data_IF_486515596703
#
_entry.id   IF_486515596703
#
_cell.length_a   1.000
_cell.length_b   1.000
_cell.length_c   1.000
_cell.angle_alpha   90.00
_cell.angle_beta   90.00
_cell.angle_gamma   90.00
#
_symmetry.space_group_name_H-M   'P 1'
#
loop_
_entity.id
_entity.type
_entity.pdbx_description
1 polymer ?
#
# COMPACT_ATOMS: atom_id res chain seq x y z
N UNK A 1 3.24 0.98 -24.02
CA UNK A 1 2.35 2.31 -23.79
C UNK A 1 3.32 3.12 -22.43
N UNK A 2 3.13 4.73 -22.66
CA UNK A 2 4.05 5.30 -22.09
C UNK A 2 2.65 5.12 -20.58
N UNK A 3 3.50 4.61 -19.16
CA UNK A 3 2.72 4.47 -17.94
C UNK A 3 2.60 6.12 -17.38
N UNK A 4 1.19 6.02 -17.78
CA UNK A 4 0.60 7.48 -17.22
C UNK A 4 1.23 7.60 -15.69
N UNK A 5 1.82 9.14 -16.00
CA UNK A 5 2.56 9.15 -14.35
C UNK A 5 1.70 9.22 -13.36
N UNK A 6 1.15 8.19 -12.82
CA UNK A 6 0.31 8.24 -11.45
C UNK A 6 0.88 8.64 -10.32
N UNK A 7 1.88 8.54 -9.44
CA UNK A 7 2.73 8.65 -8.59
C UNK A 7 2.45 10.26 -8.41
N UNK A 8 2.44 10.48 -7.38
CA UNK A 8 2.13 12.42 -7.01
C UNK A 8 3.68 12.58 -6.69
N UNK A 9 3.85 13.76 -6.65
CA UNK A 9 5.21 14.65 -6.74
C UNK A 9 4.97 16.29 -6.21
N UNK A 10 3.83 16.01 -4.54
CA UNK A 10 4.15 17.11 -4.21
C UNK A 10 5.91 17.65 -3.33
N UNK A 11 5.74 19.07 -3.67
CA UNK A 11 6.48 19.65 -2.74
C UNK A 11 6.20 19.58 -1.43
N UNK A 12 7.20 20.38 -0.91
CA UNK A 12 7.13 20.59 0.90
C UNK A 12 6.21 21.27 0.93
N UNK A 13 5.70 22.62 -0.05
CA UNK A 13 4.76 23.62 0.49
C UNK A 13 3.20 23.09 0.22
N UNK A 14 2.71 22.34 -0.84
CA UNK A 14 1.64 21.73 -1.19
C UNK A 14 1.53 20.61 -0.20
N UNK A 15 2.64 19.58 0.62
CA UNK A 15 2.29 19.16 1.79
C UNK A 15 1.84 19.59 2.62
N UNK A 16 2.44 20.51 3.47
CA UNK A 16 2.17 21.62 3.99
C UNK A 16 0.62 21.96 4.02
N UNK A 17 0.33 22.46 3.31
CA UNK A 17 -0.94 23.52 2.72
C UNK A 17 -2.12 22.14 2.95
N UNK A 18 -1.39 20.61 2.54
CA UNK A 18 -2.79 19.99 2.83
C UNK A 18 -3.02 19.88 4.45
N UNK A 19 -1.49 19.55 4.78
CA UNK A 19 -1.79 19.08 6.40
C UNK A 19 -2.79 20.76 6.79
N UNK A 20 -2.33 21.75 6.82
CA UNK A 20 -3.22 22.71 7.75
C UNK A 20 -4.40 22.85 6.98
N UNK A 21 -4.33 22.77 5.96
CA UNK A 21 -6.44 23.06 5.29
C UNK A 21 -7.05 22.35 5.39
N UNK A 22 -6.08 20.99 5.62
CA UNK A 22 -7.26 19.63 5.56
C UNK A 22 -7.37 18.66 7.41
N UNK A 23 -7.08 19.44 7.88
CA UNK A 23 -6.24 18.19 9.49
C UNK A 23 -6.27 19.80 10.24
N UNK A 24 -5.87 20.89 9.98
CA UNK A 24 -6.19 22.40 11.07
C UNK A 24 -4.29 21.75 11.94
N UNK A 25 -3.78 21.30 11.31
CA UNK A 25 -2.26 20.89 12.17
C UNK A 25 -1.14 22.15 11.82
N UNK A 26 -0.16 22.28 12.84
CA UNK A 26 0.75 23.17 12.28
C UNK A 26 1.68 22.62 12.61
N UNK A 27 2.65 21.87 11.02
CA UNK A 27 3.69 20.89 11.36
C UNK A 27 5.06 22.03 11.93
N UNK A 28 5.65 21.05 12.19
CA UNK A 28 6.81 21.62 13.12
C UNK A 28 8.12 20.82 12.19
N UNK A 29 7.63 20.18 11.91
CA UNK A 29 8.72 19.35 10.90
C UNK A 29 8.08 18.20 9.77
N UNK A 30 8.09 18.40 8.58
CA UNK A 30 7.95 17.27 7.13
C UNK A 30 9.62 17.02 6.84
N UNK A 31 9.16 15.94 6.46
CA UNK A 31 10.26 14.77 5.60
C UNK A 31 9.59 13.90 4.50
N UNK A 32 10.12 13.62 3.91
CA UNK A 32 9.64 12.82 2.37
C UNK A 32 10.08 10.95 3.43
N UNK A 33 8.92 9.91 3.12
CA UNK A 33 9.22 8.92 3.42
C UNK A 33 9.40 7.73 2.42
N UNK A 34 10.11 6.87 2.50
CA UNK A 34 9.83 6.22 0.97
C UNK A 34 8.94 5.72 0.65
N UNK A 35 8.84 5.69 -0.49
CA UNK A 35 7.70 4.90 -1.20
C UNK A 35 7.36 4.70 -2.76
N UNK A 36 6.75 4.06 -2.92
CA UNK A 36 6.96 3.35 -4.92
C UNK A 36 5.77 4.03 -5.34
N UNK A 37 4.57 3.34 -5.27
CA UNK A 37 3.11 4.13 -5.67
C UNK A 37 3.28 4.82 -5.22
N UNK A 38 2.51 5.45 -4.28
CA UNK A 38 1.99 6.61 -3.40
C UNK A 38 3.49 7.64 -3.17
N UNK A 39 3.15 8.90 -2.81
CA UNK A 39 3.94 9.59 -1.67
C UNK A 39 3.25 9.82 -0.69
N UNK A 40 4.74 9.39 0.13
CA UNK A 40 4.46 9.44 1.40
C UNK A 40 5.39 10.86 2.14
N UNK A 41 4.82 11.11 3.51
CA UNK A 41 5.48 12.03 4.01
C UNK A 41 5.27 12.04 5.59
N UNK A 42 6.33 12.27 6.37
CA UNK A 42 6.31 12.10 8.05
C UNK A 42 6.25 13.75 8.28
N UNK A 43 5.23 13.94 9.36
CA UNK A 43 4.59 15.23 9.89
C UNK A 43 4.76 15.06 11.08
N UNK A 44 5.89 15.96 11.75
CA UNK A 44 5.34 16.50 13.21
C UNK A 44 5.10 17.33 13.17
N UNK A 45 3.81 17.32 14.45
CA UNK A 45 3.42 18.82 14.73
C UNK A 45 3.76 19.74 16.08
N UNK A 46 3.22 21.11 15.97
CA UNK A 46 4.72 21.89 17.19
C UNK A 46 3.42 21.46 18.31
N UNK A 47 1.96 21.27 18.47
CA UNK A 47 1.45 20.62 19.23
C UNK A 47 1.98 19.16 19.96
N UNK A 48 2.83 18.49 19.66
CA UNK A 48 3.14 17.28 19.92
C UNK A 48 2.32 16.55 19.03
N UNK A 49 2.95 15.17 18.41
CA UNK A 49 2.34 14.54 17.45
C UNK A 49 3.13 14.03 16.12
N UNK A 50 2.69 12.81 16.01
CA UNK A 50 3.72 12.67 14.68
C UNK A 50 2.58 11.51 13.96
N UNK A 51 2.70 11.73 12.58
CA UNK A 51 2.08 11.25 11.96
C UNK A 51 2.28 10.77 10.46
N UNK A 52 1.60 9.99 9.93
CA UNK A 52 2.03 10.09 7.94
C UNK A 52 1.05 10.50 7.28
N UNK A 53 1.51 11.62 6.28
CA UNK A 53 0.77 11.82 5.11
C UNK A 53 1.17 10.67 3.58
N UNK A 54 -0.18 10.82 3.32
CA UNK A 54 -0.56 9.37 2.63
C UNK A 54 -1.26 10.16 1.16
N UNK A 55 -0.58 10.45 -0.10
CA UNK A 55 -0.94 10.74 -0.76
C UNK A 55 -1.07 9.43 -1.79
N UNK A 56 -2.07 9.01 -2.23
CA UNK A 56 -2.58 7.64 -2.88
C UNK A 56 -2.45 8.09 -4.47
N UNK A 57 -1.79 7.39 -5.36
CA UNK A 57 -1.61 7.80 -6.55
C UNK A 57 -3.12 7.21 -7.40
N UNK A 58 -3.07 8.24 -8.35
CA UNK A 58 -3.88 8.82 -9.23
C UNK A 58 -5.28 7.80 -9.34
N UNK A 59 -4.09 6.81 -10.07
CA UNK A 59 -4.93 5.52 -10.43
C UNK A 59 -5.61 4.75 -9.14
N UNK A 60 -5.11 4.63 -8.04
CA UNK A 60 -5.87 4.06 -7.13
C UNK A 60 -6.88 4.57 -6.07
N UNK A 61 -6.29 5.93 -6.38
CA UNK A 61 -7.52 6.98 -6.05
C UNK A 61 -8.90 7.09 -6.69
N UNK A 62 -8.93 6.15 -7.65
CA UNK A 62 -10.53 6.42 -8.82
C UNK A 62 -10.67 4.93 -8.03
N UNK A 63 -10.29 4.22 -7.38
CA UNK A 63 -11.17 3.14 -6.25
C UNK A 63 -11.40 3.77 -4.73
N UNK A 64 -12.25 4.68 -4.05
CA UNK A 64 -12.24 5.04 -2.82
C UNK A 64 -12.69 3.78 -2.08
N UNK A 65 -13.02 2.84 -2.52
CA UNK A 65 -13.64 1.35 -1.80
C UNK A 65 -12.55 0.68 -1.47
N UNK A 66 -11.72 0.50 -2.03
CA UNK A 66 -10.55 -0.11 -1.97
C UNK A 66 -9.62 0.50 -0.65
N UNK A 67 -10.07 1.78 -0.56
CA UNK A 67 -9.20 2.47 0.41
C UNK A 67 -9.70 2.54 1.81
N UNK A 68 -10.89 2.76 1.62
CA UNK A 68 -11.84 3.17 2.80
C UNK A 68 -11.67 1.24 3.48
N UNK A 69 -11.59 0.04 2.73
CA UNK A 69 -11.49 -1.34 3.17
C UNK A 69 -10.14 -1.14 4.29
N UNK A 70 -9.32 -0.91 3.22
CA UNK A 70 -7.78 -0.71 3.84
C UNK A 70 -7.61 0.16 4.83
N UNK A 71 -8.51 0.87 5.48
CA UNK A 71 -8.67 1.96 6.17
C UNK A 71 -9.62 1.53 7.88
N UNK A 72 -10.40 0.81 7.21
CA UNK A 72 -10.89 -0.60 7.76
C UNK A 72 -10.09 -1.41 8.40
N UNK A 73 -9.06 -2.32 7.60
CA UNK A 73 -8.47 -3.07 8.01
C UNK A 73 -7.78 -2.92 9.11
N UNK A 74 -6.88 -1.55 9.06
CA UNK A 74 -6.21 -0.86 9.91
C UNK A 74 -6.76 -0.88 11.15
N UNK A 75 -8.07 0.05 11.16
CA UNK A 75 -8.39 0.03 12.51
C UNK A 75 -9.31 -0.93 13.10
N UNK A 76 -9.62 -2.28 12.67
CA UNK A 76 -9.92 -3.31 13.30
C UNK A 76 -8.64 -4.22 13.73
N UNK A 77 -7.17 -4.12 13.21
CA UNK A 77 -6.24 -5.02 13.95
C UNK A 77 -6.24 -3.59 14.77
N UNK A 78 -6.08 -2.53 15.07
CA UNK A 78 -6.43 -1.54 16.16
C UNK A 78 -6.69 -1.88 17.22
N UNK A 79 -8.33 -2.08 16.87
CA UNK A 79 -9.21 -2.81 17.85
C UNK A 79 -9.45 -3.93 18.23
N UNK A 80 -8.20 -4.92 18.25
CA UNK A 80 -7.60 -6.10 18.32
C UNK A 80 -6.71 -6.26 19.17
N UNK A 81 -6.27 -4.74 19.29
CA UNK A 81 -4.77 -4.40 20.32
C UNK A 81 -3.16 -5.16 19.27
N UNK A 82 -3.57 -4.83 18.32
CA UNK A 82 -2.48 -5.32 17.16
C UNK A 82 -1.84 -3.47 16.83
N UNK A 83 -0.63 -2.84 16.76
CA UNK A 83 0.34 -2.12 16.53
C UNK A 83 -0.55 -1.91 15.23
N UNK A 84 -1.37 -1.25 14.60
CA UNK A 84 -1.48 -0.79 13.52
C UNK A 84 -1.96 0.23 13.77
N UNK A 85 -1.59 1.72 12.03
CA UNK A 85 -1.81 3.37 12.23
C UNK A 85 -3.15 3.03 12.31
N UNK A 86 -3.88 4.34 12.84
CA UNK A 86 -5.68 4.82 12.60
C UNK A 86 -5.25 5.97 11.77
N UNK A 87 -6.36 6.44 11.20
CA UNK A 87 -6.26 7.32 10.22
C UNK A 87 -6.93 8.40 10.73
N UNK A 88 -6.82 9.48 11.04
CA UNK A 88 -7.24 10.85 11.49
C UNK A 88 -7.89 11.75 10.65
N UNK A 89 -9.23 12.00 11.26
CA UNK A 89 -10.40 12.60 10.15
C UNK A 89 -9.50 14.09 9.97
N UNK A 90 -9.99 14.58 8.45
CA UNK A 90 -10.11 15.93 8.38
C UNK A 90 -10.76 16.61 9.35
N UNK A 91 -10.92 18.52 8.88
CA UNK A 91 -11.58 19.11 9.77
C UNK A 91 -13.50 18.71 9.55
N UNK A 92 -13.61 17.84 8.28
CA UNK A 92 -14.75 17.80 8.10
C UNK A 92 -15.12 16.47 8.85
N UNK A 93 -14.71 15.72 9.06
CA UNK A 93 -14.94 14.95 9.60
C UNK A 93 -14.75 13.21 8.50
N UNK A 94 -13.96 13.38 7.69
CA UNK A 94 -13.98 12.04 6.28
C UNK A 94 -12.34 11.75 6.70
N UNK A 95 -12.16 10.29 6.72
CA UNK A 95 -11.00 9.94 6.68
C UNK A 95 -9.87 9.96 5.77
N UNK A 96 -10.49 10.49 4.46
CA UNK A 96 -9.48 10.73 3.64
C UNK A 96 -10.08 11.66 2.86
N UNK A 97 -9.57 12.72 1.89
CA UNK A 97 -10.34 13.75 1.03
C UNK A 97 -9.50 13.74 -0.36
N UNK A 98 -10.36 13.60 -0.79
CA UNK A 98 -10.06 14.13 -3.12
C UNK A 98 -9.45 15.27 -3.56
N UNK A 99 -8.35 15.32 -3.30
CA UNK A 99 -7.57 16.90 -3.60
C UNK A 99 -7.63 16.29 -5.60
N UNK A 100 -7.28 17.77 -6.14
CA UNK A 100 -6.83 18.12 -7.49
C UNK A 100 -5.69 18.68 -6.88
N UNK A 101 -4.30 18.16 -7.85
CA UNK A 101 -3.16 18.51 -6.88
C UNK A 101 -2.67 18.55 -8.72
N UNK A 102 -1.90 19.90 -9.00
CA UNK A 102 -0.62 20.02 -10.20
C UNK A 102 0.80 19.15 -9.39
N UNK A 103 1.14 18.11 -9.72
CA UNK A 103 1.95 17.27 -9.85
C UNK A 103 4.04 17.78 -10.60
N UNK A 104 3.44 18.59 -11.51
CA UNK A 104 4.37 18.98 -12.75
C UNK A 104 3.96 18.30 -13.93
N UNK A 105 2.68 17.23 -14.62
CA UNK A 105 2.45 16.70 -15.21
C UNK A 105 0.76 17.15 -14.96
N UNK A 106 0.42 18.26 -15.07
CA UNK A 106 -1.45 18.60 -14.72
C UNK A 106 -2.30 18.29 -13.91
N UNK A 107 -2.91 19.10 -13.48
CA UNK A 107 -4.01 18.56 -12.45
C UNK A 107 -4.54 17.26 -12.58
N UNK A 108 -4.18 16.77 -11.69
CA UNK A 108 -4.64 14.83 -10.91
C UNK A 108 -5.28 15.21 -9.59
N UNK A 109 -6.38 13.78 -10.16
CA UNK A 109 -7.15 13.45 -8.60
C UNK A 109 -6.02 12.21 -7.61
N UNK A 110 -6.05 12.96 -6.33
CA UNK A 110 -5.26 12.12 -5.60
C UNK A 110 -5.95 12.10 -4.02
N UNK A 111 -6.44 10.58 -3.55
CA UNK A 111 -6.76 10.86 -2.39
C UNK A 111 -5.44 11.00 -1.44
N UNK A 112 -6.25 11.70 -0.30
CA UNK A 112 -5.42 12.13 0.87
C UNK A 112 -5.57 11.64 2.17
N UNK A 113 -5.22 10.93 3.03
CA UNK A 113 -5.38 10.93 4.07
C UNK A 113 -3.72 11.03 5.06
N UNK A 114 -4.34 10.87 6.70
CA UNK A 114 -3.51 11.30 7.22
C UNK A 114 -3.51 10.07 8.36
N UNK A 115 -2.07 9.52 8.87
CA UNK A 115 -2.51 8.46 9.47
C UNK A 115 -1.20 8.68 10.97
N UNK A 116 -1.79 8.05 11.92
CA UNK A 116 -0.68 7.90 13.18
C UNK A 116 0.57 7.64 12.91
N UNK A 117 2.22 8.17 13.32
CA UNK A 117 3.11 7.66 13.40
C UNK A 117 3.30 6.31 14.48
N UNK A 118 3.60 5.14 13.82
CA UNK A 118 4.39 3.93 14.46
C UNK A 118 5.56 4.32 15.19
N UNK A 119 5.75 4.61 16.17
CA UNK A 119 7.30 4.46 16.83
C UNK A 119 8.03 3.00 16.44
N UNK A 120 9.11 3.29 16.49
CA UNK A 120 10.03 2.26 15.97
C UNK A 120 11.07 2.31 15.14
N UNK A 121 12.18 1.19 15.05
CA UNK A 121 13.12 0.94 13.39
C UNK A 121 12.27 0.06 12.66
N UNK A 122 12.45 0.29 11.71
CA UNK A 122 12.31 -0.64 10.57
C UNK A 122 12.85 -1.93 10.54
N UNK A 123 12.64 -2.98 10.25
CA UNK A 123 13.01 -3.96 9.95
C UNK A 123 14.52 -4.15 9.27
N UNK A 124 14.24 -3.47 8.21
CA UNK A 124 15.16 -3.45 7.11
C UNK A 124 16.65 -2.65 7.66
N UNK A 125 16.72 -1.92 9.06
CA UNK A 125 17.98 -0.89 9.54
C UNK A 125 18.24 -1.74 10.62
N UNK A 126 18.21 -3.10 11.07
CA UNK A 126 18.27 -3.60 12.20
C UNK A 126 18.76 -5.09 11.30
N UNK A 127 20.27 -5.60 12.50
CA UNK A 127 21.07 -6.60 11.81
C UNK A 127 20.29 -8.10 11.75
N UNK A 128 19.69 -8.55 10.78
CA UNK A 128 18.92 -10.01 10.85
C UNK A 128 19.55 -11.14 11.99
N UNK A 129 18.43 -11.32 12.95
CA UNK A 129 18.64 -12.69 13.61
C UNK A 129 17.81 -13.53 13.78
N UNK A 130 17.48 -14.91 14.17
CA UNK A 130 16.65 -15.69 13.93
C UNK A 130 15.46 -15.29 14.89
N UNK A 131 15.93 -14.38 15.82
CA UNK A 131 14.92 -13.91 17.18
C UNK A 131 13.67 -12.84 15.95
N UNK A 132 14.45 -12.13 15.29
CA UNK A 132 13.98 -10.53 14.98
C UNK A 132 12.99 -11.63 13.77
N UNK A 133 13.26 -12.80 13.16
CA UNK A 133 12.70 -13.63 11.92
C UNK A 133 11.52 -13.98 12.65
N UNK A 134 11.54 -14.62 13.69
CA UNK A 134 10.98 -15.71 14.58
C UNK A 134 9.76 -14.90 15.11
N UNK A 135 9.63 -13.52 15.49
CA UNK A 135 8.47 -12.36 16.00
C UNK A 135 8.02 -11.86 14.45
N UNK A 136 9.21 -11.88 13.17
CA UNK A 136 7.99 -11.29 12.11
C UNK A 136 6.85 -12.83 12.02
N UNK A 137 7.57 -13.23 11.72
CA UNK A 137 6.47 -14.76 11.47
C UNK A 137 5.51 -15.18 12.76
N UNK A 138 6.08 -14.58 13.37
CA UNK A 138 5.01 -14.90 15.11
C UNK A 138 3.80 -13.53 14.61
N UNK A 139 4.39 -12.09 14.52
CA UNK A 139 3.21 -11.21 14.03
C UNK A 139 2.82 -11.74 12.88
N UNK A 140 3.15 -11.94 11.54
CA UNK A 140 2.13 -12.23 10.16
C UNK A 140 0.94 -13.25 10.79
N UNK A 141 1.74 -14.45 11.53
CA UNK A 141 0.83 -15.66 11.77
C UNK A 141 -0.59 -14.73 12.59
N UNK A 142 0.19 -14.12 13.62
CA UNK A 142 -1.22 -13.14 14.52
C UNK A 142 -1.98 -12.31 13.81
N UNK A 143 -1.86 -11.22 12.63
CA UNK A 143 -2.55 -10.76 11.59
C UNK A 143 -3.39 -11.42 10.83
N UNK A 144 -2.95 -12.54 10.60
CA UNK A 144 -3.43 -13.82 9.62
C UNK A 144 -4.94 -14.30 10.67
N UNK A 145 -4.55 -14.79 11.45
CA UNK A 145 -5.68 -15.07 12.03
C UNK A 145 -6.49 -14.31 12.63
N UNK A 146 -5.84 -12.84 12.98
CA UNK A 146 -7.00 -11.92 12.86
C UNK A 146 -7.98 -11.38 12.13
N UNK A 147 -7.69 -11.38 10.86
CA UNK A 147 -8.22 -11.14 9.66
C UNK A 147 -9.20 -11.77 9.31
N UNK A 148 -8.85 -13.04 9.73
CA UNK A 148 -9.91 -14.36 9.70
C UNK A 148 -11.36 -13.62 9.94
N UNK A 149 -11.06 -12.98 11.25
CA UNK A 149 -12.73 -12.61 11.75
C UNK A 149 -12.93 -11.17 11.51
N UNK A 150 -12.62 -10.57 10.43
CA UNK A 150 -12.89 -9.29 9.73
C UNK A 150 -13.83 -9.38 8.56
N UNK A 151 -15.23 -8.69 9.31
CA UNK A 151 -16.23 -8.80 8.05
C UNK A 151 -16.20 -7.31 7.74
N UNK A 152 -16.91 -7.17 6.63
CA UNK A 152 -17.10 -6.14 5.52
C UNK A 152 -17.89 -6.43 4.28
N UNK A 153 -18.98 -5.94 4.29
CA UNK A 153 -19.83 -5.72 3.03
C UNK A 153 -19.18 -5.64 1.73
N UNK A 154 -17.74 -5.13 1.70
CA UNK A 154 -17.09 -4.56 0.28
C UNK A 154 -15.72 -5.84 0.59
N UNK A 155 -15.71 -7.03 1.10
CA UNK A 155 -14.72 -7.61 1.71
C UNK A 155 -13.18 -8.22 0.18
N UNK A 156 -14.80 -8.20 -1.14
CA UNK A 156 -14.36 -9.10 -2.14
C UNK A 156 -13.69 -7.84 -3.67
N UNK A 157 -13.92 -6.54 -2.92
CA UNK A 157 -13.11 -5.39 -3.49
C UNK A 157 -11.06 -5.80 -3.33
N UNK A 158 -11.02 -6.59 -2.47
CA UNK A 158 -9.33 -7.10 -2.40
C UNK A 158 -8.91 -7.71 -2.90
N UNK A 159 -9.79 -8.18 -3.62
CA UNK A 159 -9.31 -9.40 -4.50
C UNK A 159 -9.39 -8.84 -5.69
N UNK A 160 -8.33 -8.37 -5.92
CA UNK A 160 -7.48 -7.49 -6.96
C UNK A 160 -7.08 -8.53 -8.46
N UNK A 161 -8.10 -8.73 -10.01
CA UNK A 161 -7.50 -9.44 -10.50
C UNK A 161 -6.29 -8.58 -11.47
N UNK A 162 -5.53 -9.57 -11.75
CA UNK A 162 -4.47 -9.15 -12.38
C UNK A 162 -3.35 -8.01 -11.61
N UNK A 163 -3.41 -8.11 -9.65
CA UNK A 163 -2.41 -7.77 -9.42
C UNK A 163 -1.09 -8.28 -9.09
N UNK A 164 0.00 -7.32 -9.98
CA UNK A 164 1.73 -7.81 -10.20
C UNK A 164 2.03 -8.66 -8.29
N UNK A 165 1.63 -8.01 -7.96
CA UNK A 165 2.29 -8.32 -5.86
C UNK A 165 1.69 -9.27 -5.86
N UNK A 166 0.36 -10.11 -6.05
CA UNK A 166 -0.12 -11.13 -6.16
C UNK A 166 0.71 -12.14 -6.54
N UNK A 167 1.38 -13.16 -5.70
CA UNK A 167 2.31 -14.86 -6.11
C UNK A 167 1.20 -15.39 -6.71
N UNK A 168 -0.06 -15.14 -7.19
CA UNK A 168 -1.11 -15.89 -8.22
C UNK A 168 -0.65 -15.01 -9.86
N UNK A 169 0.08 -13.84 -9.92
CA UNK A 169 0.21 -13.34 -11.34
C UNK A 169 1.46 -13.36 -11.46
N UNK A 170 2.34 -14.91 -11.68
CA UNK A 170 3.24 -15.33 -12.34
C UNK A 170 3.50 -15.18 -14.07
N UNK A 171 2.06 -15.62 -13.97
CA UNK A 171 2.09 -15.08 -15.71
C UNK A 171 1.88 -14.12 -16.53
N UNK A 172 1.44 -13.02 -15.61
CA UNK A 172 1.89 -11.81 -15.68
C UNK A 172 3.11 -11.66 -16.13
N UNK A 173 4.46 -12.37 -15.60
CA UNK A 173 5.64 -11.63 -16.05
C UNK A 173 6.06 -11.85 -17.22
N UNK A 174 5.12 -13.18 -18.47
CA UNK A 174 5.86 -13.31 -19.55
C UNK A 174 6.01 -12.08 -20.67
N UNK A 175 5.24 -10.85 -20.46
CA UNK A 175 5.34 -9.39 -21.15
C UNK A 175 6.24 -8.98 -21.27
N UNK A 176 7.28 -8.97 -19.69
CA UNK A 176 8.31 -8.59 -19.49
C UNK A 176 9.85 -9.75 -19.75
N UNK A 177 9.32 -10.65 -20.19
CA UNK A 177 10.66 -11.45 -20.45
C UNK A 177 11.56 -11.12 -21.45
N UNK A 178 10.73 -10.02 -22.87
CA UNK A 178 12.10 -9.26 -23.58
C UNK A 178 13.06 -8.20 -23.21
N UNK A 179 12.66 -7.60 -21.89
CA UNK A 179 13.84 -6.97 -21.37
C UNK A 179 14.94 -7.67 -21.12
N UNK A 180 14.83 -8.82 -20.59
CA UNK A 180 16.13 -9.78 -20.54
C UNK A 180 16.51 -10.39 -21.66
N UNK A 181 16.37 -9.44 -22.54
CA UNK A 181 17.37 -10.19 -24.13
C UNK A 181 18.69 -10.13 -23.74
N UNK A 182 19.42 -11.71 -24.06
CA UNK A 182 20.80 -11.75 -23.83
C UNK A 182 21.24 -12.20 -22.48
N UNK A 183 20.10 -12.16 -21.54
CA UNK A 183 20.50 -12.85 -20.20
C UNK A 183 20.21 -14.21 -20.42
N UNK A 184 21.32 -15.13 -19.91
CA UNK A 184 21.37 -16.35 -19.37
C UNK A 184 19.89 -16.90 -18.64
N UNK A 185 19.69 -16.29 -17.49
CA UNK A 185 18.38 -16.07 -16.46
C UNK A 185 17.05 -15.96 -17.15
N UNK A 186 17.10 -15.11 -18.40
CA UNK A 186 15.56 -15.43 -19.22
C UNK A 186 15.03 -16.62 -19.39
N UNK A 187 16.09 -17.91 -19.21
CA UNK A 187 15.52 -19.66 -19.87
C UNK A 187 14.40 -19.85 -18.48
N UNK A 188 15.67 -19.36 -17.04
CA UNK A 188 15.23 -19.68 -16.14
C UNK A 188 14.13 -19.38 -16.05
N UNK A 189 13.61 -18.11 -15.73
CA UNK A 189 12.63 -17.66 -15.33
C UNK A 189 11.24 -17.69 -16.49
N UNK A 190 11.65 -18.04 -17.85
CA UNK A 190 10.79 -18.60 -18.36
C UNK A 190 9.99 -20.24 -18.18
N UNK A 191 10.97 -20.75 -17.59
CA UNK A 191 10.78 -22.53 -17.17
C UNK A 191 9.94 -21.84 -15.77
N UNK A 192 10.26 -21.21 -14.88
CA UNK A 192 9.41 -21.19 -13.66
C UNK A 192 7.94 -20.45 -14.47
N UNK A 193 7.65 -19.88 -14.94
CA UNK A 193 6.49 -19.29 -15.72
C UNK A 193 5.61 -20.65 -15.88
N UNK A 194 6.52 -20.96 -17.23
CA UNK A 194 5.61 -22.21 -17.70
C UNK A 194 4.99 -23.09 -16.33
N UNK A 195 6.21 -23.58 -15.53
CA UNK A 195 5.85 -24.97 -14.53
C UNK A 195 4.84 -24.21 -13.66
N UNK A 196 4.75 -22.92 -13.41
CA UNK A 196 3.58 -22.27 -12.72
C UNK A 196 2.18 -22.42 -13.54
N UNK A 197 2.65 -22.30 -14.53
CA UNK A 197 1.03 -22.22 -15.31
C UNK A 197 0.65 -23.35 -15.59
N UNK A 198 1.56 -24.70 -15.39
CA UNK A 198 0.68 -26.10 -15.96
C UNK A 198 0.44 -26.63 -14.47
N UNK A 199 0.95 -26.20 -13.30
CA UNK A 199 0.57 -26.99 -12.56
C UNK A 199 -1.03 -26.02 -11.68
N UNK A 200 -0.79 -24.67 -11.96
CA UNK A 200 -2.03 -24.30 -11.61
C UNK A 200 -3.32 -24.06 -12.71
N UNK A 201 -2.74 -24.66 -13.76
CA UNK A 201 -3.97 -25.39 -14.89
C UNK A 201 -4.70 -26.71 -14.39
N UNK A 202 -3.89 -27.36 -13.79
CA UNK A 202 -5.10 -28.57 -13.73
C UNK A 202 -5.53 -28.34 -12.44
N UNK A 203 -5.50 -27.39 -11.20
CA UNK A 203 -6.14 -27.02 -9.85
C UNK A 203 -7.38 -27.06 -9.71
N UNK A 204 -7.92 -26.34 -11.05
CA UNK A 204 -9.30 -25.49 -11.69
C UNK A 204 -9.82 -26.98 -11.90
N UNK A 205 -9.68 -27.78 -13.00
CA UNK A 205 -10.09 -28.92 -13.18
C UNK A 205 -10.57 -30.02 -12.36
N UNK A 206 -9.81 -29.64 -11.08
CA UNK A 206 -10.62 -30.35 -9.97
C UNK A 206 -11.59 -29.90 -9.34
N UNK A 207 -11.97 -28.55 -8.90
CA UNK A 207 -12.62 -27.86 -8.29
C UNK A 207 -14.00 -27.66 -8.62
N UNK A 208 -13.84 -28.19 -10.16
CA UNK A 208 -14.96 -27.41 -10.80
C UNK A 208 -15.93 -28.71 -10.75
N UNK A 209 -15.55 -29.64 -10.12
CA UNK A 209 -16.65 -31.04 -10.15
C UNK A 209 -16.59 -31.51 -9.06
N UNK A 210 -17.43 -30.84 -8.38
CA UNK A 210 -18.05 -31.40 -6.88
C UNK A 210 -18.93 -30.48 -6.27
#
# INVERSE_FOLDING_TARGET
MASKESKPNLTHAQVSELVIRLYGLTESEIRPLPSYDDQNAYVCVSDGGEYVLKVMNSGDSQNPTLLELQTHAMNFLHSKGLPAQTAIPTKTGQLMSLEEIDCGCGLQKYLVRLLTYLPGTTVAKIPSSPNILYQVGKMAATMDKVFQEMEHPNLHVLQRENFIWSLSSIPLLEQYLPVMDGDPMQEVVSKVIAQYQAQYSEAFIVEGNT
#
